data_IF_880703551306
#
_entry.id   IF_880703551306
#
_cell.length_a   1.000
_cell.length_b   1.000
_cell.length_c   1.000
_cell.angle_alpha   90.00
_cell.angle_beta   90.00
_cell.angle_gamma   90.00
#
_symmetry.space_group_name_H-M   'P 1'
#
loop_
_entity.id
_entity.type
_entity.pdbx_description
1 polymer ?
#
# COMPACT_ATOMS: atom_id res chain seq x y z
N UNK A 1 35.61 48.58 -0.82
CA UNK A 1 35.93 46.86 -0.73
C UNK A 1 34.41 46.15 -0.61
N UNK A 2 33.50 45.89 -1.37
CA UNK A 2 32.61 44.85 -0.99
C UNK A 2 33.11 43.75 -0.86
N UNK A 3 32.48 43.10 0.41
CA UNK A 3 32.39 42.14 1.21
C UNK A 3 31.51 41.29 0.45
N UNK A 4 31.47 40.76 -0.41
CA UNK A 4 30.00 39.38 -0.64
C UNK A 4 29.98 38.71 0.44
N UNK A 5 28.91 38.84 1.01
CA UNK A 5 28.64 37.59 2.61
C UNK A 5 27.63 36.98 0.94
N UNK A 6 28.77 35.69 0.90
CA UNK A 6 27.43 34.36 0.04
C UNK A 6 27.18 34.13 1.47
N UNK A 7 25.94 34.05 1.93
CA UNK A 7 25.25 33.43 2.73
C UNK A 7 24.74 32.63 1.98
N UNK A 8 25.53 31.23 1.95
CA UNK A 8 25.01 30.02 1.69
C UNK A 8 23.80 29.30 2.78
N UNK A 9 22.72 29.33 2.00
CA UNK A 9 20.88 29.35 2.39
C UNK A 9 21.31 27.69 2.18
N UNK A 10 22.19 27.03 3.14
CA UNK A 10 21.77 25.35 3.20
C UNK A 10 20.60 25.14 3.67
N UNK A 11 20.08 25.16 1.99
CA UNK A 11 18.38 24.44 2.08
C UNK A 11 18.65 23.53 2.45
N UNK A 12 18.28 23.24 4.31
CA UNK A 12 18.18 21.81 4.50
C UNK A 12 16.52 20.84 3.94
N UNK A 13 16.48 20.42 2.60
CA UNK A 13 15.69 20.04 2.06
C UNK A 13 15.77 18.22 2.93
N UNK A 14 14.60 18.67 3.53
CA UNK A 14 14.18 17.79 4.34
C UNK A 14 13.50 16.88 3.68
N UNK A 15 13.93 16.03 2.66
CA UNK A 15 13.22 14.93 2.27
C UNK A 15 12.04 14.21 3.26
N UNK A 16 11.37 14.88 3.75
CA UNK A 16 9.67 13.65 3.97
C UNK A 16 9.80 12.77 3.52
N UNK A 17 10.82 11.62 3.73
CA UNK A 17 10.38 10.69 3.40
C UNK A 17 9.03 9.86 3.78
N UNK A 18 8.13 10.43 2.71
CA UNK A 18 6.72 10.13 3.37
C UNK A 18 6.55 8.26 3.05
N UNK A 19 6.73 8.21 4.34
CA UNK A 19 7.04 6.43 4.98
C UNK A 19 6.06 5.80 3.78
N UNK A 20 7.02 6.06 2.48
CA UNK A 20 6.56 4.41 1.78
C UNK A 20 6.73 3.48 2.09
N UNK A 21 5.69 2.68 2.43
CA UNK A 21 5.43 1.37 3.08
C UNK A 21 7.06 0.47 2.15
N UNK A 22 7.59 -0.29 3.26
CA UNK A 22 8.04 -1.14 2.70
C UNK A 22 7.45 -2.86 2.28
N UNK A 23 8.30 -3.47 1.43
CA UNK A 23 7.02 -4.38 0.74
C UNK A 23 7.57 -5.53 1.38
N UNK A 24 8.92 -5.66 2.28
CA UNK A 24 9.71 -6.87 2.53
C UNK A 24 8.69 -7.14 3.86
N UNK A 25 8.21 -6.23 4.77
CA UNK A 25 7.73 -6.22 5.85
C UNK A 25 5.92 -6.31 4.93
N UNK A 26 5.27 -5.12 4.03
CA UNK A 26 4.18 -5.59 3.49
C UNK A 26 3.92 -7.39 3.72
N UNK A 27 4.88 -8.37 2.74
CA UNK A 27 4.91 -9.56 2.72
C UNK A 27 4.79 -10.32 4.18
N UNK A 28 5.28 -9.60 5.51
CA UNK A 28 4.48 -10.26 6.53
C UNK A 28 3.42 -9.58 6.77
N UNK A 29 3.07 -8.83 6.84
CA UNK A 29 1.68 -8.76 7.01
C UNK A 29 0.55 -8.96 6.25
N UNK A 30 0.74 -9.53 4.84
CA UNK A 30 0.05 -10.49 4.01
C UNK A 30 -0.78 -11.48 4.39
N UNK A 31 0.65 -12.04 5.30
CA UNK A 31 0.05 -13.65 5.82
C UNK A 31 -0.95 -13.60 6.38
N UNK A 32 -1.80 -12.63 6.95
CA UNK A 32 -3.07 -12.26 7.30
C UNK A 32 -4.17 -12.21 6.03
N UNK A 33 -3.85 -12.10 4.88
CA UNK A 33 -4.94 -11.93 3.64
C UNK A 33 -4.69 -13.11 2.93
N UNK A 34 -3.21 -13.76 3.21
CA UNK A 34 -3.02 -15.49 2.73
C UNK A 34 -4.26 -16.45 2.96
N UNK A 35 -4.92 -16.57 3.69
CA UNK A 35 -5.86 -17.34 4.10
C UNK A 35 -7.25 -17.40 2.86
N UNK A 36 -7.25 -16.43 2.55
CA UNK A 36 -8.10 -15.97 1.47
C UNK A 36 -7.50 -15.64 -0.30
N UNK A 37 -6.59 -15.24 0.09
CA UNK A 37 -6.59 -14.40 -1.06
C UNK A 37 -4.81 -15.14 -1.60
N UNK A 38 -4.78 -15.38 -3.15
CA UNK A 38 -3.29 -15.83 -3.34
C UNK A 38 -2.97 -14.67 -4.32
N UNK A 39 -1.78 -14.76 -3.72
CA UNK A 39 -0.83 -13.40 -3.88
C UNK A 39 -0.15 -13.41 -5.25
N UNK A 40 0.46 -14.97 -5.85
CA UNK A 40 1.05 -15.17 -6.96
C UNK A 40 0.23 -15.70 -7.82
N UNK A 41 -1.19 -15.56 -8.12
CA UNK A 41 -1.95 -16.30 -8.98
C UNK A 41 -3.10 -15.23 -9.13
N UNK A 42 -4.00 -15.44 -9.90
CA UNK A 42 -5.34 -14.90 -10.35
C UNK A 42 -6.64 -15.79 -9.80
N UNK A 43 -6.15 -17.08 -9.08
CA UNK A 43 -6.91 -18.27 -8.95
C UNK A 43 -7.96 -17.67 -7.82
N UNK A 44 -8.61 -18.06 -8.01
CA UNK A 44 -10.50 -17.69 -6.89
C UNK A 44 -9.81 -18.38 -5.11
N UNK A 45 -9.40 -18.18 -3.80
CA UNK A 45 -9.90 -18.30 -2.93
C UNK A 45 -11.02 -18.49 -2.59
N UNK A 46 -11.30 -17.79 -0.92
CA UNK A 46 -12.51 -17.31 -0.37
C UNK A 46 -12.36 -15.91 -1.31
N UNK A 47 -11.26 -15.25 -1.55
CA UNK A 47 -11.28 -13.84 -1.98
C UNK A 47 -10.17 -14.22 -3.47
N UNK A 48 -10.50 -12.81 -4.48
CA UNK A 48 -9.56 -13.15 -5.37
C UNK A 48 -8.28 -13.01 -5.53
N UNK A 49 -7.36 -13.81 -6.24
CA UNK A 49 -6.21 -13.87 -6.37
C UNK A 49 -6.18 -12.93 -6.94
N UNK A 50 -4.71 -12.14 -6.29
CA UNK A 50 -4.27 -10.44 -6.11
C UNK A 50 -3.26 -10.37 -7.03
N UNK A 51 -2.32 -11.31 -8.24
CA UNK A 51 -1.52 -11.13 -9.20
C UNK A 51 -1.95 -9.92 -10.10
N UNK A 52 -0.90 -9.20 -9.93
CA UNK A 52 -1.30 -7.84 -11.37
C UNK A 52 -2.75 -7.06 -10.46
N UNK A 53 -2.74 -7.49 -9.49
CA UNK A 53 -3.77 -6.19 -8.60
C UNK A 53 -3.75 -4.69 -9.25
N UNK A 54 -2.92 -4.19 -8.90
CA UNK A 54 -2.49 -2.82 -9.18
C UNK A 54 -2.80 -2.38 -10.65
N UNK A 55 -2.58 -3.49 -11.63
CA UNK A 55 -1.97 -3.06 -13.30
C UNK A 55 -4.60 -3.74 -13.85
N UNK A 56 -4.92 -3.87 -13.03
CA UNK A 56 -6.15 -4.05 -12.96
C UNK A 56 -7.15 -2.46 -13.54
N UNK A 57 -7.82 -2.79 -13.79
CA UNK A 57 -8.92 -1.41 -14.58
C UNK A 57 -9.82 -1.37 -13.04
N UNK A 58 -10.36 -2.54 -12.95
CA UNK A 58 -10.87 -2.53 -11.57
C UNK A 58 -11.00 -3.15 -10.36
N UNK A 59 -11.49 -3.29 -9.48
CA UNK A 59 -11.24 -3.73 -8.25
C UNK A 59 -12.64 -4.80 -8.75
N UNK A 60 -12.88 -6.14 -7.85
CA UNK A 60 -14.06 -6.68 -7.62
C UNK A 60 -15.35 -6.07 -7.22
N UNK A 61 -15.34 -5.09 -6.44
CA UNK A 61 -16.37 -4.11 -6.05
C UNK A 61 -16.74 -2.92 -7.49
N UNK A 62 -16.11 -3.20 -8.46
CA UNK A 62 -16.05 -1.80 -8.92
C UNK A 62 -15.70 -0.87 -8.96
N UNK A 63 -14.48 -0.29 -8.31
CA UNK A 63 -13.91 0.82 -8.50
C UNK A 63 -12.81 0.45 -9.06
N UNK A 64 -11.97 1.85 -9.27
CA UNK A 64 -10.50 1.80 -9.89
C UNK A 64 -9.24 1.09 -9.04
N UNK A 65 -8.51 0.40 -9.86
CA UNK A 65 -7.58 -0.37 -8.91
C UNK A 65 -6.63 0.75 -8.35
N UNK A 66 -6.79 1.52 -7.47
CA UNK A 66 -5.78 3.18 -7.41
C UNK A 66 -5.93 2.41 -5.54
N UNK A 67 -4.32 2.82 -5.30
CA UNK A 67 -3.79 2.86 -3.40
C UNK A 67 -4.84 3.68 -2.87
N UNK A 68 -5.59 4.74 -2.98
CA UNK A 68 -6.91 5.00 -2.00
C UNK A 68 -8.22 4.03 -1.81
N UNK A 69 -8.60 3.03 -3.21
CA UNK A 69 -9.27 2.29 -2.94
C UNK A 69 -9.07 0.78 -2.77
N UNK A 70 -8.15 0.79 -3.24
CA UNK A 70 -7.65 -0.28 -2.15
C UNK A 70 -6.99 -0.59 -0.59
N UNK A 71 -6.60 0.68 -0.09
CA UNK A 71 -6.51 1.11 1.08
C UNK A 71 -8.21 0.99 1.86
N UNK A 72 -9.02 1.40 1.19
CA UNK A 72 -10.54 1.75 1.59
C UNK A 72 -11.34 0.47 2.03
N UNK A 73 -10.74 -0.35 0.37
CA UNK A 73 -11.44 -1.93 0.91
C UNK A 73 -10.49 -2.56 1.87
N UNK A 74 -9.06 -2.62 2.50
CA UNK A 74 -8.27 -3.34 3.36
C UNK A 74 -9.17 -2.86 4.89
N UNK A 75 -9.35 -1.24 5.12
CA UNK A 75 -9.65 -0.82 5.86
C UNK A 75 -11.52 -0.90 6.16
N UNK A 76 -12.09 -0.94 5.39
CA UNK A 76 -13.29 -1.20 5.36
C UNK A 76 -14.26 -2.82 4.99
N UNK A 77 -13.26 -3.74 4.48
CA UNK A 77 -13.94 -4.96 4.17
C UNK A 77 -15.02 -4.55 3.06
N UNK A 78 -15.30 -5.87 3.41
CA UNK A 78 -17.14 -5.98 2.81
C UNK A 78 -17.17 -7.38 1.66
N UNK A 79 -18.16 -7.67 1.23
CA UNK A 79 -18.44 -8.82 0.28
C UNK A 79 -17.93 -9.70 1.19
N UNK A 80 -17.67 -10.32 2.49
CA UNK A 80 -17.08 -11.77 3.15
C UNK A 80 -15.79 -11.09 3.54
N UNK A 81 -14.89 -9.71 3.47
CA UNK A 81 -13.54 -9.73 3.56
C UNK A 81 -14.03 -8.88 5.37
N UNK A 82 -12.96 -9.27 6.01
CA UNK A 82 -13.32 -8.16 7.07
C UNK A 82 -12.42 -7.45 6.88
N UNK A 83 -12.67 -6.33 8.08
CA UNK A 83 -12.12 -4.77 8.26
C UNK A 83 -11.05 -5.21 8.98
N UNK A 84 -10.20 -4.28 8.31
CA UNK A 84 -8.93 -4.37 8.93
C UNK A 84 -8.77 -2.92 9.18
N UNK A 85 -9.43 -1.90 9.67
CA UNK A 85 -8.86 -0.60 9.75
C UNK A 85 -8.18 -0.26 11.17
N UNK A 86 -8.92 -1.21 12.08
CA UNK A 86 -8.51 -1.18 13.95
C UNK A 86 -7.46 -2.48 13.65
N UNK A 87 -7.35 -3.27 12.93
CA UNK A 87 -6.18 -4.63 13.07
C UNK A 87 -4.74 -4.51 12.53
N UNK A 88 -4.67 -3.00 11.69
CA UNK A 88 -3.76 -2.69 11.44
C UNK A 88 -3.16 -1.46 11.81
N UNK A 89 -1.97 -1.12 12.41
CA UNK A 89 -1.12 0.34 11.86
C UNK A 89 -1.54 0.71 10.63
N UNK A 90 -1.34 2.50 10.50
CA UNK A 90 -1.27 2.66 9.27
C UNK A 90 0.31 2.48 8.60
N UNK A 91 1.03 2.40 9.55
CA UNK A 91 2.54 1.75 8.68
C UNK A 91 2.18 0.53 8.07
N UNK A 92 1.58 -0.39 8.99
CA UNK A 92 1.36 -1.88 8.17
C UNK A 92 0.90 -1.69 7.11
N UNK A 93 -0.13 -0.89 7.00
CA UNK A 93 -1.25 -0.87 6.27
C UNK A 93 -0.17 0.07 4.63
N UNK A 94 0.78 0.95 4.93
CA UNK A 94 1.67 1.13 4.11
C UNK A 94 2.37 0.17 3.43
N UNK A 95 2.95 -0.75 4.53
CA UNK A 95 3.68 -1.52 4.00
C UNK A 95 3.42 -2.55 3.03
N UNK A 96 1.80 -3.02 3.67
CA UNK A 96 1.03 -4.01 2.51
C UNK A 96 0.49 -3.43 1.52
N UNK A 97 0.20 -1.93 1.39
CA UNK A 97 0.19 -1.73 0.38
C UNK A 97 1.41 -1.59 -0.86
N UNK A 98 2.59 -1.49 -0.52
CA UNK A 98 3.63 -1.51 -1.17
C UNK A 98 3.84 -3.14 -1.60
N UNK A 99 3.87 -4.12 -0.78
CA UNK A 99 4.03 -5.23 -1.10
C UNK A 99 3.21 -5.85 -2.10
N UNK A 100 1.31 -5.45 -2.20
CA UNK A 100 0.54 -5.14 -3.40
C UNK A 100 1.05 -5.12 -4.55
N UNK A 101 1.99 -3.53 -4.92
CA UNK A 101 2.19 -3.08 -6.02
C UNK A 101 3.05 -3.66 -6.44
N UNK A 102 3.92 -4.73 -5.73
CA UNK A 102 4.56 -6.00 -6.20
C UNK A 102 4.30 -7.13 -6.95
N UNK A 103 2.78 -7.37 -7.22
CA UNK A 103 2.39 -9.02 -7.28
C UNK A 103 1.83 -8.89 -9.09
#
# INVERSE_FOLDING_TARGET
MARLLFWSSLTLMVLLASAAGDPAKGKAVFEKCAMCHNADSTAKKLGPGLKGLFKKAKLQNGQKATEANIRARIEGGGGGMPSYKAMLTDQEKDDLIAYLKTL
#
